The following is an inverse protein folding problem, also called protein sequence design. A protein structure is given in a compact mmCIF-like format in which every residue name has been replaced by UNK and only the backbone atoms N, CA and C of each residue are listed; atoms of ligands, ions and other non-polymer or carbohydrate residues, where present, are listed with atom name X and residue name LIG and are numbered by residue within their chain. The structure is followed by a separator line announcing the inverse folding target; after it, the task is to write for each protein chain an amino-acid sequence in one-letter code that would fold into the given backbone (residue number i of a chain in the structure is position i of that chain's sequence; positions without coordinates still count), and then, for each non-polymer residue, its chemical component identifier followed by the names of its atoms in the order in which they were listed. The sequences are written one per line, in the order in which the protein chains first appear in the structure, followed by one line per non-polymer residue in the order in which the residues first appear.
data_IF_783955939339
#
_entry.id   IF_783955939339
#
_cell.length_a   1.000
_cell.length_b   1.000
_cell.length_c   1.000
_cell.angle_alpha   90.00
_cell.angle_beta   90.00
_cell.angle_gamma   90.00
#
_symmetry.space_group_name_H-M   'P 1'
#
loop_
_entity.id
_entity.type
_entity.pdbx_description
1 polymer ?
#
# COMPACT_ATOMS: atom_id res chain seq x y z
N UNK A 1 31.38 -22.88 -49.19
CA UNK A 1 32.24 -21.63 -50.10
C UNK A 1 32.56 -20.89 -49.06
N UNK A 2 33.41 -21.61 -48.17
CA UNK A 2 35.22 -21.31 -48.29
C UNK A 2 35.71 -20.38 -49.02
N UNK A 3 35.94 -19.30 -48.43
CA UNK A 3 37.41 -19.01 -48.82
C UNK A 3 38.70 -18.62 -47.29
N UNK A 4 39.54 -19.43 -47.31
CA UNK A 4 40.66 -19.24 -46.13
C UNK A 4 41.59 -18.26 -46.82
N UNK A 5 42.12 -17.54 -45.85
CA UNK A 5 43.47 -17.13 -46.28
C UNK A 5 44.18 -17.07 -44.86
N UNK A 6 45.22 -17.77 -45.02
CA UNK A 6 46.31 -17.74 -43.89
C UNK A 6 47.10 -16.92 -44.77
N UNK A 7 47.85 -16.61 -43.77
CA UNK A 7 49.54 -15.46 -43.78
C UNK A 7 50.04 -15.83 -42.00
N UNK A 8 50.45 -16.86 -41.48
CA UNK A 8 51.36 -16.72 -40.02
C UNK A 8 52.39 -15.41 -40.74
N UNK A 9 52.73 -14.79 -39.46
CA UNK A 9 54.27 -14.13 -39.56
C UNK A 9 54.50 -14.14 -38.20
N UNK A 10 55.58 -14.85 -37.83
CA UNK A 10 56.59 -14.57 -36.58
C UNK A 10 57.79 -13.89 -36.75
N UNK A 11 58.24 -12.61 -36.53
CA UNK A 11 59.18 -12.75 -35.88
C UNK A 11 59.27 -12.08 -35.03
N UNK A 12 60.35 -12.51 -33.61
CA UNK A 12 60.69 -11.80 -32.79
C UNK A 12 61.44 -10.82 -32.70
N UNK A 13 61.57 -9.84 -31.84
CA UNK A 13 62.48 -9.11 -31.62
C UNK A 13 62.74 -9.04 -29.98
N UNK A 14 64.02 -9.00 -29.25
CA UNK A 14 63.81 -8.62 -28.27
C UNK A 14 64.51 -7.14 -28.09
N UNK A 15 63.55 -6.58 -27.04
CA UNK A 15 63.93 -5.55 -26.45
C UNK A 15 63.89 -5.23 -24.91
N UNK A 16 64.71 -4.71 -24.23
CA UNK A 16 65.18 -4.69 -22.50
C UNK A 16 63.67 -4.10 -21.97
N UNK A 17 63.94 -4.60 -20.78
CA UNK A 17 63.12 -4.31 -19.37
C UNK A 17 62.51 -2.93 -19.21
N UNK A 18 61.54 -2.69 -18.84
CA UNK A 18 60.71 -1.44 -18.24
C UNK A 18 59.60 -2.13 -17.67
N UNK A 19 60.46 -2.65 -16.43
CA UNK A 19 59.19 -2.89 -15.12
C UNK A 19 58.28 -1.85 -14.80
N UNK A 20 57.45 -1.71 -15.50
CA UNK A 20 55.94 -1.15 -14.85
C UNK A 20 55.26 -2.21 -13.82
N UNK A 21 55.83 -1.69 -12.69
CA UNK A 21 54.77 -1.99 -11.43
C UNK A 21 53.01 -2.27 -11.74
N UNK A 22 52.27 -3.07 -11.62
CA UNK A 22 50.71 -2.60 -11.50
C UNK A 22 50.75 -2.38 -10.39
N UNK A 23 50.30 -0.83 -10.27
CA UNK A 23 49.61 -0.06 -9.87
C UNK A 23 48.12 -0.77 -9.99
N UNK A 24 47.75 -1.71 -9.84
CA UNK A 24 46.65 -1.66 -9.18
C UNK A 24 46.03 -0.43 -8.37
N UNK A 25 45.17 0.88 -9.07
CA UNK A 25 44.51 1.27 -8.73
C UNK A 25 43.22 0.40 -8.11
N UNK A 26 43.40 -0.22 -6.95
CA UNK A 26 42.39 -0.01 -5.97
C UNK A 26 41.16 1.28 -5.73
N UNK A 27 40.75 1.57 -6.85
CA UNK A 27 39.45 2.34 -6.70
C UNK A 27 38.75 1.96 -5.61
N UNK A 28 39.11 2.35 -4.36
CA UNK A 28 38.48 2.47 -3.09
C UNK A 28 37.41 3.25 -3.28
N UNK A 29 36.85 3.92 -4.58
CA UNK A 29 35.19 4.44 -4.37
C UNK A 29 34.52 3.47 -3.54
N UNK A 30 35.05 3.99 -2.30
CA UNK A 30 34.24 3.80 -1.07
C UNK A 30 33.21 4.56 -0.76
N UNK A 31 31.88 3.87 -1.01
CA UNK A 31 30.54 4.62 -0.89
C UNK A 31 30.94 4.42 0.64
N UNK A 32 30.50 5.24 1.48
CA UNK A 32 30.64 5.39 2.60
C UNK A 32 30.08 4.45 3.29
N UNK A 33 31.71 3.70 3.73
CA UNK A 33 31.42 2.66 5.01
C UNK A 33 31.58 3.65 6.32
N UNK A 34 30.98 4.44 6.33
CA UNK A 34 30.35 4.61 7.83
C UNK A 34 29.17 3.33 8.41
N UNK A 35 29.80 2.81 9.38
CA UNK A 35 29.21 1.72 9.51
C UNK A 35 27.57 2.45 10.29
N UNK A 36 26.93 1.13 10.17
CA UNK A 36 25.07 1.53 10.18
C UNK A 36 25.22 2.68 11.85
N UNK A 37 24.44 3.62 11.74
CA UNK A 37 24.34 4.18 13.28
C UNK A 37 23.05 3.79 13.69
N UNK A 38 23.01 3.73 15.50
CA UNK A 38 22.17 3.34 15.86
C UNK A 38 20.71 3.92 15.55
N UNK A 39 20.98 5.25 15.22
CA UNK A 39 19.49 5.76 14.55
C UNK A 39 18.78 4.97 13.12
N UNK A 40 19.74 4.72 12.58
CA UNK A 40 19.58 3.54 10.83
C UNK A 40 19.23 2.25 11.30
N UNK A 41 19.19 1.59 12.36
CA UNK A 41 18.78 0.41 12.94
C UNK A 41 17.55 0.59 13.39
N UNK A 42 17.56 1.62 14.10
CA UNK A 42 15.81 1.84 14.47
C UNK A 42 15.29 2.02 13.64
N UNK A 43 15.74 3.17 12.50
CA UNK A 43 14.58 3.47 11.77
C UNK A 43 14.27 2.14 10.65
N UNK A 44 15.37 1.43 10.58
CA UNK A 44 14.77 -0.48 9.39
C UNK A 44 13.63 -1.18 10.63
N UNK A 45 14.49 -0.98 11.71
CA UNK A 45 13.55 -1.64 12.54
C UNK A 45 11.42 -0.83 12.74
N UNK A 46 11.49 0.00 12.93
CA UNK A 46 10.00 0.72 12.53
C UNK A 46 9.68 0.88 11.74
N UNK A 47 10.47 1.30 10.37
CA UNK A 47 10.12 0.78 9.15
C UNK A 47 9.08 -0.36 8.60
N UNK A 48 9.75 -0.88 9.67
CA UNK A 48 9.45 -2.56 8.56
C UNK A 48 8.19 -2.68 9.62
N UNK A 49 8.27 -2.68 11.00
CA UNK A 49 6.86 -2.73 12.08
C UNK A 49 5.91 -1.89 11.53
N UNK A 50 5.60 -1.13 11.16
CA UNK A 50 4.71 0.40 10.90
C UNK A 50 4.62 0.00 9.60
N UNK A 51 5.31 -0.62 8.01
CA UNK A 51 4.80 -1.03 6.45
C UNK A 51 4.23 -2.33 7.10
N UNK A 52 4.51 -2.98 8.07
CA UNK A 52 3.34 -4.38 7.94
C UNK A 52 2.44 -4.33 8.81
N UNK A 53 1.84 -3.21 9.52
CA UNK A 53 0.88 -3.23 10.04
C UNK A 53 -0.37 -2.30 9.43
N UNK A 54 0.58 -1.64 8.36
CA UNK A 54 -0.18 -1.17 7.03
C UNK A 54 -1.05 -2.13 5.93
N UNK A 55 0.01 -3.12 5.72
CA UNK A 55 -0.28 -3.68 5.15
C UNK A 55 -2.16 -4.81 5.49
N UNK A 56 -1.44 -5.00 7.13
CA UNK A 56 -2.66 -5.91 7.79
C UNK A 56 -3.97 -4.52 7.63
N UNK A 57 -3.71 -3.68 7.99
CA UNK A 57 -4.98 -2.56 7.74
C UNK A 57 -5.60 -1.91 6.64
N UNK A 58 -4.83 -2.05 5.45
CA UNK A 58 -5.16 -1.85 4.29
C UNK A 58 -5.75 -2.73 3.92
N UNK A 59 -5.65 -4.71 4.14
CA UNK A 59 -6.48 -5.36 3.75
C UNK A 59 -7.92 -5.87 4.61
N UNK A 60 -7.85 -5.28 6.11
CA UNK A 60 -8.85 -5.21 6.89
C UNK A 60 -9.55 -4.19 6.02
N UNK A 61 -9.52 -3.11 5.40
CA UNK A 61 -10.30 -1.64 5.02
C UNK A 61 -10.71 -2.50 3.82
N UNK A 62 -10.32 -2.52 2.87
CA UNK A 62 -10.59 -4.12 1.37
C UNK A 62 -11.64 -4.85 2.09
N UNK A 63 -11.84 -6.05 3.22
CA UNK A 63 -12.82 -6.46 3.79
C UNK A 63 -14.05 -5.82 4.26
N UNK A 64 -13.93 -4.57 4.81
CA UNK A 64 -15.15 -4.49 5.83
C UNK A 64 -15.28 -2.86 5.71
N UNK A 65 -14.75 -1.81 4.86
CA UNK A 65 -15.34 -0.85 4.60
C UNK A 65 -16.76 -1.49 3.06
N UNK A 66 -17.39 -0.23 3.40
CA UNK A 66 -18.29 0.15 2.16
C UNK A 66 -18.39 1.27 0.93
N UNK A 67 -17.07 2.27 1.49
CA UNK A 67 -16.85 2.52 0.83
C UNK A 67 -15.66 2.60 -0.15
N UNK A 68 -16.11 3.01 -1.12
CA UNK A 68 -15.33 2.78 -2.64
C UNK A 68 -13.76 3.44 -2.64
N UNK A 69 -13.84 4.50 -2.06
CA UNK A 69 -12.70 5.39 -2.48
C UNK A 69 -11.78 4.96 -1.33
N UNK A 70 -12.19 4.48 0.21
CA UNK A 70 -11.70 3.89 1.40
C UNK A 70 -10.94 2.57 0.85
N UNK A 71 -11.64 2.07 0.43
CA UNK A 71 -11.02 0.62 -0.89
C UNK A 71 -10.27 0.80 -1.53
N UNK A 72 -10.33 1.56 -2.35
CA UNK A 72 -8.80 2.10 -3.68
C UNK A 72 -7.64 2.66 -2.75
N UNK A 73 -7.78 3.44 -1.49
CA UNK A 73 -6.38 4.21 -0.84
C UNK A 73 -6.31 2.65 -0.17
N UNK A 74 -6.68 1.84 0.38
CA UNK A 74 -6.30 0.20 1.17
C UNK A 74 -5.81 -0.45 0.01
N UNK A 75 -6.11 -0.38 -0.72
CA UNK A 75 -5.18 -1.52 -1.83
C UNK A 75 -3.91 -0.61 -2.37
N UNK A 76 -4.28 0.71 -2.47
CA UNK A 76 -2.66 1.23 -2.70
C UNK A 76 -1.97 1.28 -1.74
N UNK A 77 -2.20 1.49 -0.67
CA UNK A 77 -1.54 1.11 0.68
C UNK A 77 -0.41 -0.17 0.85
N UNK A 78 -1.79 -1.44 0.98
CA UNK A 78 -1.10 -2.33 0.52
C UNK A 78 -0.76 -2.94 -0.58
N UNK A 79 -0.31 -2.35 -1.69
CA UNK A 79 0.24 -2.85 -2.87
C UNK A 79 1.81 -2.18 -2.92
N UNK A 80 1.75 -0.86 -2.06
CA UNK A 80 2.97 0.63 -2.05
C UNK A 80 3.86 -0.08 -0.64
N UNK A 81 3.11 -0.50 0.21
CA UNK A 81 4.03 -1.01 1.75
C UNK A 81 4.47 -2.35 1.34
N UNK A 82 3.96 -3.58 0.47
CA UNK A 82 4.07 -4.77 0.43
C UNK A 82 5.23 -4.76 -0.32
N UNK A 83 5.71 -3.88 -1.69
CA UNK A 83 6.62 -3.36 -2.59
C UNK A 83 7.89 -2.97 -1.01
N UNK A 84 7.34 -1.93 -0.78
CA UNK A 84 8.45 -1.21 0.54
C UNK A 84 9.40 -2.06 1.57
N UNK A 85 8.37 -3.15 1.46
CA UNK A 85 8.61 -4.42 2.65
C UNK A 85 10.24 -5.22 2.42
N UNK A 86 9.44 -5.25 1.19
CA UNK A 86 10.59 -6.07 0.47
C UNK A 86 11.75 -5.96 0.32
N UNK A 87 11.79 -4.41 0.06
CA UNK A 87 12.84 -3.81 -0.44
C UNK A 87 13.89 -3.38 0.78
N UNK A 88 13.27 -2.86 2.02
CA UNK A 88 13.64 -2.73 3.52
C UNK A 88 14.23 -4.11 3.69
N UNK A 89 13.30 -5.48 3.87
CA UNK A 89 14.08 -7.23 3.77
C UNK A 89 15.40 -7.06 3.79
N UNK A 90 15.62 -6.98 1.82
CA UNK A 90 16.60 -7.17 1.59
C UNK A 90 17.42 -6.06 1.78
N UNK A 91 17.37 -4.78 1.95
CA UNK A 91 18.16 -3.68 2.53
C UNK A 91 18.93 -4.33 4.00
N UNK A 92 17.83 -4.90 4.77
CA UNK A 92 18.10 -4.77 6.27
C UNK A 92 18.98 -5.95 6.36
N UNK A 93 19.07 -7.20 5.40
CA UNK A 93 19.74 -8.43 5.18
C UNK A 93 21.01 -8.19 4.59
N UNK A 94 21.39 -7.27 4.17
CA UNK A 94 22.26 -6.74 3.09
C UNK A 94 23.30 -5.99 4.69
N UNK A 95 22.56 -5.00 5.16
CA UNK A 95 23.28 -4.40 6.39
C UNK A 95 23.69 -4.80 7.82
N UNK A 96 23.17 -7.04 7.50
CA UNK A 96 22.77 -7.44 8.76
C UNK A 96 21.95 -7.22 9.97
N UNK A 97 21.40 -6.36 9.70
CA UNK A 97 20.01 -5.46 10.51
C UNK A 97 19.20 -6.93 10.72
N UNK A 98 18.81 -7.55 12.27
CA UNK A 98 17.55 -8.04 12.10
C UNK A 98 16.63 -7.11 11.66
N UNK A 99 15.52 -8.31 10.95
CA UNK A 99 14.12 -7.59 10.40
C UNK A 99 12.79 -8.10 11.41
N UNK A 100 12.10 -7.66 11.67
CA UNK A 100 11.08 -8.16 12.25
C UNK A 100 10.12 -8.99 11.74
N UNK A 101 9.26 -10.29 12.51
CA UNK A 101 8.72 -10.86 11.69
C UNK A 101 7.33 -10.81 12.40
N UNK A 102 6.93 -9.33 13.27
CA UNK A 102 5.26 -9.08 13.37
C UNK A 102 5.25 -7.36 13.57
N UNK A 103 4.25 -7.12 13.91
CA UNK A 103 3.88 -5.50 14.21
C UNK A 103 4.22 -4.95 15.54
N UNK A 104 4.69 -3.98 15.61
CA UNK A 104 4.30 -3.66 16.92
C UNK A 104 3.43 -3.69 17.62
N UNK A 105 3.14 -4.00 19.22
CA UNK A 105 1.84 -3.93 20.24
C UNK A 105 0.62 -2.90 20.24
N UNK A 106 1.73 -1.84 19.90
CA UNK A 106 0.86 -0.21 19.70
C UNK A 106 -0.32 -0.26 18.06
N UNK A 107 0.69 -1.10 17.36
CA UNK A 107 -0.51 -1.47 15.52
C UNK A 107 -1.47 -2.38 16.23
N UNK A 108 -0.69 -3.35 16.90
CA UNK A 108 -1.85 -4.78 17.02
C UNK A 108 -3.13 -3.84 17.88
N UNK A 109 -3.21 -2.84 19.02
CA UNK A 109 -4.16 -2.31 19.50
C UNK A 109 -4.81 -1.37 18.94
N UNK A 110 -4.64 -0.75 17.80
CA UNK A 110 -5.10 0.14 17.00
C UNK A 110 -5.80 -0.90 15.82
N UNK A 111 -5.08 -1.71 15.22
CA UNK A 111 -6.00 -2.91 15.04
C UNK A 111 -7.06 -3.37 15.14
N UNK A 112 -7.06 -3.49 16.69
CA UNK A 112 -8.42 -3.99 17.24
C UNK A 112 -9.58 -3.10 17.60
N UNK A 113 -8.95 -1.78 17.93
CA UNK A 113 -10.28 -0.59 17.94
C UNK A 113 -10.73 -0.62 16.67
N UNK A 114 -9.98 -0.67 15.48
CA UNK A 114 -10.61 -0.88 13.87
C UNK A 114 -11.55 -2.37 13.95
N UNK A 115 -11.29 -2.94 14.79
CA UNK A 115 -12.04 -4.19 14.21
C UNK A 115 -13.60 -3.83 15.11
N UNK A 116 -13.40 -3.29 16.14
CA UNK A 116 -14.31 -3.14 16.75
C UNK A 116 -15.32 -1.81 16.03
N UNK A 117 -15.53 -1.44 14.91
CA UNK A 117 -16.04 -0.59 14.52
C UNK A 117 -16.55 -0.90 12.95
N UNK A 118 -17.32 -0.32 12.33
CA UNK A 118 -18.09 -0.99 11.32
C UNK A 118 -18.63 0.67 10.58
N UNK A 119 -18.92 -0.04 8.84
CA UNK A 119 -19.61 1.11 8.32
C UNK A 119 -18.66 2.64 8.27
N UNK A 120 -19.84 3.47 8.04
CA UNK A 120 -19.03 4.60 8.05
C UNK A 120 -17.92 4.57 9.25
N UNK A 121 -18.61 4.68 10.37
CA UNK A 121 -17.25 4.63 12.06
C UNK A 121 -16.31 4.06 11.59
N UNK A 122 -16.32 2.69 10.99
CA UNK A 122 -15.01 2.45 10.78
C UNK A 122 -14.21 3.05 9.48
N UNK A 123 -15.19 3.28 8.31
CA UNK A 123 -14.35 4.51 7.27
C UNK A 123 -13.56 5.47 8.16
N UNK A 124 -13.88 6.18 9.05
CA UNK A 124 -13.60 6.86 9.72
C UNK A 124 -12.87 7.13 10.30
N UNK A 125 -12.48 5.79 11.29
CA UNK A 125 -11.41 5.55 12.36
C UNK A 125 -10.31 4.99 11.46
N UNK A 126 -10.68 4.52 10.36
CA UNK A 126 -9.48 3.96 9.27
C UNK A 126 -8.56 5.01 9.06
N UNK A 127 -9.44 5.78 8.19
CA UNK A 127 -9.24 7.09 7.61
C UNK A 127 -8.21 8.11 8.55
N UNK A 128 -8.97 8.29 9.87
CA UNK A 128 -8.00 9.03 10.87
C UNK A 128 -6.76 8.78 11.17
N UNK A 129 -6.65 7.14 11.61
CA UNK A 129 -5.64 6.39 11.82
C UNK A 129 -4.73 6.27 10.59
N UNK A 130 -4.98 6.59 9.52
CA UNK A 130 -4.06 6.30 8.34
C UNK A 130 -3.56 7.95 7.70
N UNK A 131 -4.15 8.98 8.57
CA UNK A 131 -3.51 10.48 8.67
C UNK A 131 -2.28 10.23 9.52
N UNK A 132 -2.68 10.07 10.79
CA UNK A 132 -1.74 9.77 11.90
C UNK A 132 -0.86 9.43 11.54
N UNK A 133 -0.60 7.57 11.19
CA UNK A 133 0.46 6.85 10.93
C UNK A 133 1.62 7.46 9.63
N UNK A 134 0.74 8.15 8.47
CA UNK A 134 1.63 8.98 7.80
C UNK A 134 2.14 9.87 8.13
N UNK A 135 1.63 10.84 8.40
CA UNK A 135 2.44 11.72 9.39
C UNK A 135 3.36 11.70 10.22
N UNK A 136 3.36 10.55 10.94
CA UNK A 136 4.76 9.97 11.74
C UNK A 136 5.89 9.28 11.02
N UNK A 137 5.27 8.70 10.01
CA UNK A 137 6.34 8.09 8.86
C UNK A 137 7.26 8.76 7.92
N UNK A 138 6.21 10.19 7.99
CA UNK A 138 6.98 11.05 7.08
C UNK A 138 7.82 11.99 7.68
N UNK A 139 7.87 11.98 9.05
CA UNK A 139 8.36 12.88 9.96
C UNK A 139 9.69 11.95 10.13
N UNK A 140 9.27 10.22 10.66
CA UNK A 140 10.86 9.53 10.92
C UNK A 140 11.71 9.67 9.43
N UNK A 141 10.61 9.28 7.82
CA UNK A 141 12.03 8.88 7.52
C UNK A 141 12.64 9.88 6.73
N UNK A 142 12.44 11.63 7.04
CA UNK A 142 12.69 13.06 6.70
C UNK A 142 13.64 12.73 7.80
N UNK A 143 13.67 12.53 9.09
CA UNK A 143 14.49 12.68 9.75
C UNK A 143 15.60 11.42 10.02
N UNK A 144 15.08 10.59 9.54
CA UNK A 144 16.28 9.27 8.54
C UNK A 144 17.34 9.92 7.62
N UNK A 145 16.86 10.72 6.76
CA UNK A 145 17.00 10.70 5.06
C UNK A 145 17.82 12.58 5.23
N UNK A 146 18.02 13.20 6.65
CA UNK A 146 19.11 14.01 7.25
C UNK A 146 20.14 13.73 7.64
N UNK A 147 19.67 12.40 8.57
CA UNK A 147 21.02 11.91 9.45
C UNK A 147 21.95 11.16 8.76
N UNK A 148 21.19 9.88 8.34
CA UNK A 148 22.07 8.78 8.28
C UNK A 148 22.98 9.19 6.61
N UNK A 149 24.42 8.74 6.91
CA UNK A 149 25.02 8.20 6.46
C UNK A 149 25.71 6.82 4.79
N UNK A 150 24.69 6.14 5.22
CA UNK A 150 24.23 5.22 4.36
C UNK A 150 23.60 5.49 2.96
N UNK A 151 24.02 5.56 2.54
CA UNK A 151 24.27 5.47 0.39
C UNK A 151 22.76 4.74 0.28
N UNK A 152 22.19 3.76 0.49
CA UNK A 152 21.27 2.86 0.24
C UNK A 152 20.29 2.92 1.53
N UNK A 153 20.18 3.53 2.79
CA UNK A 153 19.13 4.33 3.41
C UNK A 153 18.67 5.66 3.08
N UNK A 154 19.63 5.85 2.23
CA UNK A 154 18.95 7.59 1.76
C UNK A 154 18.86 7.18 0.87
N UNK A 155 18.57 6.52 -0.53
CA UNK A 155 17.74 6.01 -1.11
C UNK A 155 16.91 5.27 -1.15
N UNK A 156 16.56 4.39 -0.35
CA UNK A 156 15.23 3.94 0.02
C UNK A 156 14.60 4.67 0.06
N UNK A 157 14.86 5.83 1.37
CA UNK A 157 13.93 7.24 2.11
C UNK A 157 13.93 7.96 0.79
N UNK A 158 14.29 8.77 -0.20
CA UNK A 158 14.28 9.24 -1.31
C UNK A 158 13.01 8.74 -2.35
N UNK A 159 12.69 7.02 -2.37
CA UNK A 159 12.14 6.73 -2.54
C UNK A 159 10.80 6.42 -2.56
N UNK A 160 10.75 6.30 -1.34
CA UNK A 160 9.17 6.11 -0.43
C UNK A 160 8.95 7.43 0.05
N UNK A 161 9.22 8.52 0.37
CA UNK A 161 8.97 9.59 1.03
C UNK A 161 7.12 9.88 0.43
N UNK A 162 8.15 10.01 -1.28
CA UNK A 162 7.11 10.51 -2.17
C UNK A 162 5.09 9.76 -1.76
N UNK A 163 5.61 8.38 -1.96
CA UNK A 163 4.42 7.31 -1.93
C UNK A 163 3.31 7.86 -0.30
N UNK A 164 4.43 8.01 0.43
CA UNK A 164 4.01 8.13 2.07
C UNK A 164 2.96 9.35 2.15
N UNK A 165 3.63 10.57 1.32
CA UNK A 165 3.17 11.73 0.74
C UNK A 165 1.60 11.79 0.11
N UNK A 166 1.62 11.18 -0.57
CA UNK A 166 0.48 10.83 -1.58
C UNK A 166 -0.95 9.91 -0.82
N UNK A 167 -0.65 9.17 0.07
CA UNK A 167 -1.20 8.76 0.92
C UNK A 167 -1.64 9.02 1.96
N UNK A 168 -1.26 9.88 2.84
CA UNK A 168 -1.70 11.16 3.60
C UNK A 168 -2.42 12.02 3.01
N UNK A 169 -1.74 12.54 1.66
CA UNK A 169 -2.86 13.59 0.87
C UNK A 169 -4.41 12.77 0.54
N UNK A 170 -4.05 11.53 0.38
CA UNK A 170 -5.49 10.91 0.20
C UNK A 170 -6.03 10.50 1.43
N UNK A 171 -6.14 10.04 2.33
CA UNK A 171 -6.42 9.86 3.59
C UNK A 171 -7.08 10.89 4.26
N UNK A 172 -6.01 12.32 4.19
CA UNK A 172 -6.91 13.44 4.67
C UNK A 172 -8.49 14.14 3.82
N UNK A 173 -7.98 13.29 2.66
CA UNK A 173 -9.33 14.16 1.99
C UNK A 173 -10.62 12.85 2.48
N UNK A 174 -10.40 11.92 2.35
CA UNK A 174 -10.83 10.64 3.08
C UNK A 174 -11.43 11.60 4.58
N UNK A 175 -10.58 11.57 5.32
CA UNK A 175 -11.22 11.85 6.55
C UNK A 175 -11.77 13.20 6.70
N UNK A 176 -11.89 14.00 5.55
CA UNK A 176 -12.98 15.32 5.66
C UNK A 176 -14.30 15.42 5.52
N UNK A 177 -14.33 13.83 4.10
CA UNK A 177 -15.62 13.70 3.67
C UNK A 177 -16.60 13.32 4.70
N UNK A 178 -16.53 12.57 6.19
CA UNK A 178 -17.85 12.23 6.62
C UNK A 178 -19.00 12.96 7.11
N UNK A 179 -18.59 14.75 7.52
CA UNK A 179 -19.51 15.29 7.56
C UNK A 179 -20.59 15.96 6.86
N UNK A 180 -20.12 15.64 5.22
CA UNK A 180 -20.96 15.69 4.65
C UNK A 180 -22.13 14.74 4.20
N UNK A 181 -21.32 13.35 4.10
CA UNK A 181 -21.87 11.87 4.05
C UNK A 181 -23.39 11.44 5.04
N UNK A 182 -22.42 11.78 6.06
CA UNK A 182 -24.10 11.55 7.27
C UNK A 182 -25.18 12.83 6.81
N UNK A 183 -24.41 13.75 7.16
CA UNK A 183 -25.20 14.75 6.21
C UNK A 183 -26.63 14.55 5.30
N UNK A 184 -25.87 13.91 4.35
CA UNK A 184 -26.71 13.78 3.28
C UNK A 184 -27.48 12.52 3.47
N UNK A 185 -27.16 11.52 4.13
CA UNK A 185 -27.74 9.93 4.64
C UNK A 185 -29.11 10.31 5.83
N UNK A 186 -29.40 11.63 6.71
CA UNK A 186 -29.88 12.30 7.54
C UNK A 186 -30.85 13.31 6.72
N UNK A 187 -30.48 14.24 5.66
CA UNK A 187 -31.23 14.43 4.62
C UNK A 187 -32.15 13.63 3.79
N UNK A 188 -31.63 12.37 3.23
CA UNK A 188 -32.54 11.51 2.83
C UNK A 188 -33.35 10.99 3.16
N UNK A 189 -32.96 10.33 4.36
CA UNK A 189 -33.78 9.66 5.45
C UNK A 189 -35.21 10.84 6.14
N UNK A 190 -34.70 11.94 6.23
CA UNK A 190 -35.84 13.13 6.87
C UNK A 190 -36.69 13.13 5.18
N UNK A 191 -36.35 12.94 4.13
CA UNK A 191 -37.05 13.47 3.08
C UNK A 191 -37.95 12.62 2.22
N UNK A 192 -37.43 11.27 2.55
CA UNK A 192 -38.53 9.76 3.11
C UNK A 192 -39.63 9.50 3.52
N UNK A 193 -38.96 10.21 5.18
CA UNK A 193 -39.98 10.45 6.31
C UNK A 193 -41.42 11.47 5.98
N UNK A 194 -40.60 12.47 5.14
CA UNK A 194 -41.79 13.61 5.06
C UNK A 194 -42.76 13.17 4.01
N UNK A 195 -42.15 12.33 3.05
CA UNK A 195 -42.71 11.77 1.36
C UNK A 195 -43.66 11.51 2.07
N UNK A 196 -43.68 10.33 2.89
CA UNK A 196 -44.87 9.25 3.78
C UNK A 196 -45.98 10.02 4.03
N UNK A 197 -46.01 11.38 5.20
CA UNK A 197 -46.82 12.09 5.98
C UNK A 197 -47.81 12.74 4.97
N UNK A 198 -47.18 12.87 3.83
CA UNK A 198 -48.08 14.57 2.64
C UNK A 198 -48.74 13.37 1.63
N UNK A 199 -48.62 11.82 1.32
CA UNK A 199 -49.85 11.29 1.16
C UNK A 199 -51.43 11.45 1.12
N UNK A 200 -52.22 12.34 0.06
CA UNK A 200 -53.55 12.07 0.82
C UNK A 200 -53.90 10.53 0.57
N UNK A 201 -54.35 10.35 1.44
CA UNK A 201 -55.85 8.72 1.34
C UNK A 201 -56.87 9.19 0.22
N UNK A 202 -56.49 9.12 -1.36
CA UNK A 202 -57.38 9.40 -2.16
C UNK A 202 -57.93 7.04 -2.17
N UNK A 203 -58.91 7.20 -1.60
CA UNK A 203 -59.61 5.95 -1.74
C UNK A 203 -60.69 6.25 -2.88
N UNK A 204 -60.01 4.62 -3.30
CA UNK A 204 -61.30 4.26 -4.24
C UNK A 204 -61.49 2.74 -4.10
N UNK A 205 -62.98 2.90 -3.79
CA UNK A 205 -63.75 2.04 -3.77
C UNK A 205 -64.36 1.08 -5.22
N UNK A 206 -63.64 0.18 -5.88
CA UNK A 206 -64.01 -0.67 -6.66
C UNK A 206 -64.15 -1.86 -6.44
N UNK A 207 -65.10 -2.59 -6.38
CA UNK A 207 -65.71 -3.91 -6.28
C UNK A 207 -65.45 -4.80 -7.62
N UNK A 208 -65.17 -6.06 -6.31
CA UNK A 208 -64.74 -7.08 -7.83
C UNK A 208 -65.85 -7.98 -8.46
N UNK A 209 -65.51 -8.40 -9.55
CA UNK A 209 -66.18 -9.22 -10.25
C UNK A 209 -64.88 -10.27 -10.99
N UNK A 210 -64.84 -11.69 -10.99
CA UNK A 210 -65.19 -12.68 -12.28
C UNK A 210 -63.81 -13.30 -12.55
N UNK A 211 -63.46 -14.77 -12.12
CA UNK A 211 -62.24 -15.41 -12.10
C UNK A 211 -62.54 -15.43 -13.85
N UNK A 212 -60.93 -15.84 -14.13
CA UNK A 212 -60.59 -17.10 -15.37
C UNK A 212 -59.46 -17.38 -14.63
N UNK A 213 -58.92 -18.85 -14.65
CA UNK A 213 -57.61 -19.33 -14.35
C UNK A 213 -56.93 -19.81 -15.60
N UNK A 214 -55.75 -20.73 -15.44
CA UNK A 214 -54.41 -21.48 -16.27
C UNK A 214 -53.03 -20.33 -16.76
N UNK A 215 -52.25 -20.90 -16.73
CA UNK A 215 -51.60 -22.28 -16.40
C UNK A 215 -50.08 -22.26 -15.80
N UNK A 216 -49.49 -22.84 -15.47
CA UNK A 216 -48.27 -23.00 -14.60
C UNK A 216 -47.28 -23.34 -15.74
N UNK A 217 -45.85 -22.82 -15.88
CA UNK A 217 -44.79 -23.57 -16.49
C UNK A 217 -44.47 -24.99 -16.41
N UNK A 218 -44.32 -25.91 -17.10
CA UNK A 218 -43.73 -26.83 -16.85
C UNK A 218 -42.02 -27.22 -17.22
N UNK A 219 -41.60 -27.69 -15.86
CA UNK A 219 -40.41 -27.93 -16.00
C UNK A 219 -40.01 -28.85 -17.23
N UNK A 220 -39.08 -29.26 -18.28
CA UNK A 220 -38.58 -30.17 -19.03
C UNK A 220 -37.30 -30.32 -18.84
N UNK A 221 -36.99 -31.70 -18.60
CA UNK A 221 -35.66 -32.57 -18.23
C UNK A 221 -35.42 -33.13 -19.55
N UNK A 222 -33.54 -33.02 -19.75
CA UNK A 222 -33.67 -33.56 -20.55
C UNK A 222 -32.82 -33.18 -21.98
N UNK A 223 -31.13 -33.86 -22.09
CA UNK A 223 -30.61 -34.86 -22.22
C UNK A 223 -29.48 -34.52 -22.26
N UNK A 224 -28.42 -35.78 -22.07
CA UNK A 224 -27.15 -36.28 -22.39
C UNK A 224 -26.84 -36.15 -24.01
N UNK A 225 -25.66 -35.64 -24.43
CA UNK A 225 -24.75 -36.46 -25.37
C UNK A 225 -23.38 -36.05 -24.88
#
# INVERSE_FOLDING_TARGET
MTMRYSQRALVSALFLGFAWTSAAQSDNTGGGKGGLSAADTVFIENAAKDGMAEVQMGQMAISKSSDDQVKQLAQHIVDDHTKANVALKTLAESKKVSFPSNTANDAQKQSDGLKATKGTSFDQAWSKAMVKDHQDAIKMFTDEGKQTKDTDIQQFVKTTLPTLKSHLESAQKLAAVPDARDKAMDQATKSMSSTMDNTPASVSTAKASAAIPVPAPTAATGAKH
#
